data_IF_322185330237
#
_entry.id   IF_322185330237
#
_cell.length_a   1.000
_cell.length_b   1.000
_cell.length_c   1.000
_cell.angle_alpha   90.00
_cell.angle_beta   90.00
_cell.angle_gamma   90.00
#
_symmetry.space_group_name_H-M   'P 1'
#
loop_
_entity.id
_entity.type
_entity.pdbx_description
1 polymer ?
#
# COMPACT_ATOMS: atom_id res chain seq x y z
N UNK A 1 -13.85 -2.87 -7.65
CA UNK A 1 -12.89 -1.33 -7.11
C UNK A 1 -11.96 -1.86 -5.99
N UNK A 2 -10.99 -2.42 -5.93
CA UNK A 2 -9.77 -2.62 -7.34
C UNK A 2 -9.71 -3.77 -7.34
N UNK A 3 -10.42 -5.05 -7.57
CA UNK A 3 -10.57 -6.77 -7.70
C UNK A 3 -9.99 -7.27 -9.06
N UNK A 4 -8.60 -6.94 -9.70
CA UNK A 4 -8.81 -7.62 -11.14
C UNK A 4 -7.85 -8.55 -10.90
N UNK A 5 -7.72 -9.76 -11.65
CA UNK A 5 -7.12 -11.29 -11.81
C UNK A 5 -7.05 -10.54 -13.46
N UNK A 6 -5.56 -10.11 -13.85
CA UNK A 6 -5.53 -10.36 -15.15
C UNK A 6 -5.87 -11.52 -16.02
N UNK A 7 -5.86 -12.67 -15.18
CA UNK A 7 -5.55 -13.75 -16.11
C UNK A 7 -6.83 -14.41 -16.88
N UNK A 8 -8.05 -13.87 -16.60
CA UNK A 8 -9.48 -14.26 -17.25
C UNK A 8 -9.10 -13.54 -18.69
N UNK A 9 -8.54 -13.59 -19.58
CA UNK A 9 -8.72 -12.65 -20.76
C UNK A 9 -10.49 -13.87 -21.88
N UNK A 10 -10.33 -12.32 -22.90
CA UNK A 10 -11.49 -12.34 -23.59
C UNK A 10 -10.53 -12.20 -25.06
N UNK A 11 -10.90 -13.67 -25.84
CA UNK A 11 -9.58 -13.48 -27.28
C UNK A 11 -9.63 -12.00 -28.00
N UNK A 12 -11.26 -11.39 -28.12
CA UNK A 12 -11.42 -10.30 -28.77
C UNK A 12 -11.81 -9.06 -28.10
N UNK A 13 -11.07 -9.08 -26.61
CA UNK A 13 -11.50 -7.85 -25.98
C UNK A 13 -10.06 -7.11 -26.41
N UNK A 14 -10.41 -5.39 -26.31
CA UNK A 14 -9.15 -4.76 -26.38
C UNK A 14 -8.17 -4.06 -24.90
N UNK A 15 -7.68 -4.84 -24.41
CA UNK A 15 -7.20 -4.36 -23.00
C UNK A 15 -6.05 -3.20 -22.96
N UNK A 16 -5.64 -3.03 -24.32
CA UNK A 16 -4.90 -2.03 -24.50
C UNK A 16 -4.93 -1.16 -25.68
N UNK A 17 -5.27 0.12 -25.56
CA UNK A 17 -5.99 0.92 -26.64
C UNK A 17 -5.10 2.24 -26.87
N UNK A 18 -4.50 2.21 -27.64
CA UNK A 18 -3.00 3.57 -28.29
C UNK A 18 -3.73 4.74 -28.17
N UNK A 19 -3.79 5.31 -27.38
CA UNK A 19 -4.64 6.56 -27.59
C UNK A 19 -4.19 8.16 -28.43
N UNK A 20 -3.08 8.36 -28.64
CA UNK A 20 -2.39 9.47 -29.09
C UNK A 20 -1.15 8.80 -29.75
N UNK A 21 -0.14 9.67 -30.13
CA UNK A 21 0.95 10.20 -30.40
C UNK A 21 1.71 11.57 -30.09
N UNK A 22 2.68 11.64 -29.42
CA UNK A 22 3.32 12.98 -29.94
C UNK A 22 5.00 12.72 -29.95
N UNK A 23 5.26 14.01 -30.72
CA UNK A 23 6.66 13.90 -30.70
C UNK A 23 7.61 14.42 -29.68
N UNK A 24 8.14 13.98 -28.90
CA UNK A 24 9.22 14.30 -27.68
C UNK A 24 10.74 14.82 -28.46
N UNK A 25 11.09 15.74 -28.62
CA UNK A 25 12.41 16.10 -28.86
C UNK A 25 12.29 15.57 -30.32
N UNK A 26 13.33 14.46 -30.92
CA UNK A 26 13.79 13.46 -31.94
C UNK A 26 12.78 12.10 -31.68
N UNK A 27 11.66 11.92 -30.92
CA UNK A 27 10.98 10.91 -31.22
C UNK A 27 9.77 10.18 -30.73
N UNK A 28 9.24 9.79 -30.86
CA UNK A 28 7.32 9.58 -31.12
C UNK A 28 7.34 8.90 -29.66
N UNK A 29 6.62 9.36 -28.93
CA UNK A 29 6.18 8.51 -27.89
C UNK A 29 4.78 7.91 -28.35
N UNK A 30 4.19 7.04 -27.84
CA UNK A 30 2.52 6.34 -27.81
C UNK A 30 2.39 6.22 -26.74
N UNK A 31 0.97 6.69 -26.73
CA UNK A 31 0.51 6.67 -25.24
C UNK A 31 -0.64 5.76 -25.33
N UNK A 32 -0.39 4.74 -24.55
CA UNK A 32 -1.04 3.91 -24.23
C UNK A 32 -1.68 3.66 -22.90
N UNK A 33 -3.57 3.52 -22.87
CA UNK A 33 -4.40 3.16 -22.48
C UNK A 33 -4.30 1.86 -21.65
N UNK A 34 -4.01 1.43 -20.70
CA UNK A 34 -4.76 -0.35 -20.26
C UNK A 34 -6.01 -0.27 -19.53
N UNK A 35 -6.69 -1.03 -19.82
CA UNK A 35 -8.40 -1.30 -19.24
C UNK A 35 -8.33 -2.26 -19.34
N UNK A 36 -8.92 -2.82 -17.78
CA UNK A 36 -9.24 -4.25 -17.27
C UNK A 36 -10.53 -4.19 -15.96
N UNK A 37 -11.11 -5.08 -16.52
CA UNK A 37 -12.83 -4.32 -15.65
C UNK A 37 -13.26 -3.36 -15.25
N UNK A 38 -13.03 -2.84 -14.14
CA UNK A 38 -13.14 -1.12 -13.81
C UNK A 38 -11.71 -0.60 -13.54
N UNK A 39 -10.84 -0.37 -13.87
CA UNK A 39 -9.15 0.17 -13.91
C UNK A 39 -9.04 0.59 -15.13
N UNK A 40 -8.37 1.36 -14.97
CA UNK A 40 -7.70 1.84 -16.20
C UNK A 40 -6.46 2.48 -15.62
N UNK A 41 -5.50 3.02 -16.67
CA UNK A 41 -4.44 3.59 -16.25
C UNK A 41 -3.95 3.68 -17.80
N UNK A 42 -2.52 4.62 -17.50
CA UNK A 42 -1.68 5.60 -18.91
C UNK A 42 -0.82 5.25 -19.02
N UNK A 43 0.35 5.05 -19.85
CA UNK A 43 1.86 4.66 -19.61
C UNK A 43 1.95 5.26 -21.17
N UNK A 44 3.73 5.90 -21.34
CA UNK A 44 3.77 6.14 -22.20
C UNK A 44 5.02 5.43 -22.74
N UNK A 45 4.96 4.60 -24.10
CA UNK A 45 6.09 3.65 -24.64
C UNK A 45 6.68 4.75 -26.09
N UNK A 46 7.73 4.31 -26.48
CA UNK A 46 8.48 4.60 -28.22
C UNK A 46 8.20 3.39 -28.93
N UNK A 47 8.65 3.40 -29.87
CA UNK A 47 8.70 1.93 -30.85
C UNK A 47 10.19 1.54 -30.51
N UNK A 48 11.10 2.28 -29.62
CA UNK A 48 12.49 1.24 -29.36
C UNK A 48 12.09 0.72 -28.19
N UNK A 49 11.48 0.78 -27.48
CA UNK A 49 10.60 -0.13 -26.09
C UNK A 49 9.80 -0.86 -26.71
N UNK A 50 8.94 -1.27 -27.48
CA UNK A 50 8.32 -2.28 -27.94
C UNK A 50 9.16 -2.91 -28.85
N UNK A 51 10.13 -2.45 -29.06
CA UNK A 51 11.17 -3.47 -30.05
C UNK A 51 12.60 -4.07 -28.84
N UNK A 52 12.62 -3.08 -27.82
CA UNK A 52 13.21 -4.41 -27.14
C UNK A 52 12.44 -5.11 -26.33
N UNK A 53 11.21 -5.17 -26.09
CA UNK A 53 10.60 -5.83 -25.41
C UNK A 53 10.02 -7.23 -26.08
N UNK A 54 10.18 -7.07 -27.28
CA UNK A 54 9.73 -8.10 -28.13
C UNK A 54 11.05 -9.00 -28.50
N UNK A 55 11.97 -8.49 -28.27
CA UNK A 55 13.97 -8.71 -28.44
C UNK A 55 13.46 -9.51 -27.34
N UNK A 56 13.41 -9.23 -26.58
CA UNK A 56 13.67 -9.79 -24.71
C UNK A 56 12.44 -11.01 -24.46
N UNK A 57 11.21 -11.12 -25.29
CA UNK A 57 10.40 -12.16 -25.57
C UNK A 57 11.10 -13.68 -26.05
N UNK A 58 10.43 -14.37 -25.24
CA UNK A 58 10.47 -15.70 -25.74
C UNK A 58 9.72 -16.14 -26.47
N UNK A 59 9.78 -16.46 -27.65
CA UNK A 59 8.51 -16.45 -28.78
C UNK A 59 8.50 -18.06 -29.17
N UNK A 60 7.47 -18.13 -28.84
CA UNK A 60 6.84 -19.96 -29.42
C UNK A 60 6.11 -19.41 -31.14
N UNK A 61 5.83 -20.99 -31.39
CA UNK A 61 5.22 -20.89 -32.96
C UNK A 61 3.58 -20.24 -32.70
N UNK A 62 3.49 -19.07 -33.11
CA UNK A 62 2.01 -18.62 -33.13
C UNK A 62 2.34 -17.10 -32.22
N UNK A 63 3.66 -17.04 -32.01
CA UNK A 63 3.34 -15.88 -31.16
C UNK A 63 3.43 -14.43 -32.19
N UNK A 64 2.93 -13.17 -31.85
CA UNK A 64 2.58 -12.22 -32.66
C UNK A 64 4.18 -11.47 -32.91
N UNK A 65 3.86 -10.60 -34.02
CA UNK A 65 5.13 -10.40 -34.52
C UNK A 65 4.50 -8.59 -34.49
N UNK A 66 5.35 -8.28 -34.18
CA UNK A 66 5.98 -6.84 -33.87
C UNK A 66 6.16 -6.19 -35.33
N UNK A 67 5.53 -4.94 -35.81
CA UNK A 67 5.35 -4.23 -37.15
C UNK A 67 7.03 -3.71 -37.35
N UNK A 68 7.07 -3.73 -38.13
CA UNK A 68 8.68 -3.19 -38.90
C UNK A 68 9.05 -1.96 -38.16
N UNK A 69 10.43 -1.97 -38.55
CA UNK A 69 11.01 -0.36 -38.08
C UNK A 69 11.02 0.04 -39.37
N UNK A 70 10.95 1.24 -39.22
CA UNK A 70 10.76 2.29 -40.39
C UNK A 70 12.05 3.23 -40.46
N UNK A 71 13.05 2.89 -41.28
CA UNK A 71 14.21 4.16 -40.82
C UNK A 71 14.34 5.47 -41.35
N UNK A 72 13.59 5.68 -42.92
CA UNK A 72 13.10 6.66 -43.40
C UNK A 72 11.67 7.35 -43.39
N UNK A 73 11.17 8.39 -43.22
CA UNK A 73 10.14 9.19 -43.05
C UNK A 73 8.95 8.14 -41.63
N UNK A 74 9.77 7.90 -40.74
CA UNK A 74 9.05 7.46 -39.95
C UNK A 74 8.33 8.18 -38.45
N UNK A 75 8.64 9.61 -39.42
CA UNK A 75 7.63 10.80 -38.45
C UNK A 75 6.83 10.99 -39.60
N UNK A 76 6.37 10.63 -40.47
CA UNK A 76 4.65 11.32 -41.11
C UNK A 76 4.14 10.67 -40.70
N UNK A 77 2.80 11.40 -40.34
CA UNK A 77 1.88 11.04 -39.56
C UNK A 77 0.62 10.07 -40.29
N UNK A 78 0.83 9.75 -41.56
CA UNK A 78 0.10 8.88 -42.09
C UNK A 78 0.57 7.73 -41.48
N UNK A 79 2.06 7.25 -41.38
CA UNK A 79 3.36 6.03 -41.16
C UNK A 79 3.01 5.97 -39.74
N UNK A 80 2.69 7.08 -38.52
CA UNK A 80 2.65 7.04 -37.13
C UNK A 80 1.32 6.64 -37.19
N UNK A 81 -0.23 7.00 -37.75
CA UNK A 81 -1.22 6.28 -37.38
C UNK A 81 -1.02 4.69 -37.62
N UNK A 82 -0.60 4.34 -38.74
CA UNK A 82 -0.90 3.21 -38.75
C UNK A 82 -0.43 2.24 -38.31
N UNK A 83 1.09 2.42 -37.77
CA UNK A 83 1.82 2.14 -36.83
C UNK A 83 1.24 2.17 -35.29
N UNK A 84 0.59 3.28 -34.90
CA UNK A 84 -0.55 3.23 -33.80
C UNK A 84 -1.47 1.92 -33.67
N UNK A 85 -2.09 1.90 -34.87
CA UNK A 85 -3.37 0.59 -34.85
C UNK A 85 -2.52 -1.10 -34.68
N UNK A 86 -0.72 -0.51 -35.54
CA UNK A 86 -0.33 -2.37 -35.66
C UNK A 86 0.09 -2.63 -34.41
N UNK A 87 0.68 -1.29 -33.65
CA UNK A 87 1.32 -1.71 -32.24
C UNK A 87 0.19 -1.90 -31.52
N UNK A 88 -1.02 -1.25 -31.41
CA UNK A 88 -2.26 -1.51 -30.73
C UNK A 88 -2.79 -3.50 -31.09
N UNK A 89 -2.94 -3.75 -32.06
CA UNK A 89 -3.46 -5.10 -32.47
C UNK A 89 -1.66 -6.11 -31.57
N UNK A 90 -0.92 -5.62 -31.82
CA UNK A 90 0.39 -6.28 -31.25
C UNK A 90 0.20 -6.92 -29.88
N UNK A 91 0.24 -5.70 -29.07
CA UNK A 91 0.27 -5.44 -28.04
C UNK A 91 -0.58 -6.12 -26.90
N UNK A 92 -2.08 -6.37 -27.40
CA UNK A 92 -3.07 -6.84 -27.25
C UNK A 92 -2.80 -8.40 -27.15
N UNK A 93 -2.28 -8.76 -28.91
CA UNK A 93 -2.35 -10.12 -28.82
C UNK A 93 -1.17 -10.98 -28.12
N UNK A 94 0.10 -9.88 -27.66
CA UNK A 94 1.03 -10.48 -26.74
C UNK A 94 0.12 -10.65 -25.42
N UNK A 95 -0.56 -9.57 -24.55
CA UNK A 95 -0.88 -9.84 -23.13
C UNK A 95 -2.13 -11.08 -23.51
N UNK A 96 -2.78 -11.46 -24.45
CA UNK A 96 -3.32 -12.07 -24.67
C UNK A 96 -2.69 -13.89 -24.71
N UNK A 97 -2.02 -13.68 -25.24
CA UNK A 97 -1.02 -14.84 -25.84
C UNK A 97 -0.71 -15.46 -24.20
N UNK A 98 -0.04 -14.21 -24.01
CA UNK A 98 0.71 -14.49 -22.02
C UNK A 98 0.01 -15.19 -21.26
N UNK A 99 -1.58 -14.22 -20.89
CA UNK A 99 -2.00 -14.30 -19.92
C UNK A 99 -2.49 -16.03 -20.10
N UNK A 100 -3.24 -16.53 -21.67
CA UNK A 100 -3.13 -17.61 -21.96
C UNK A 100 -2.37 -19.29 -21.44
N UNK A 101 -1.03 -18.86 -21.97
CA UNK A 101 0.29 -19.37 -21.36
C UNK A 101 0.28 -19.98 -20.12
N UNK A 102 -0.23 -18.58 -19.27
CA UNK A 102 0.34 -18.40 -18.24
C UNK A 102 -0.68 -19.49 -16.97
N UNK A 103 -1.74 -19.13 -17.65
CA UNK A 103 -3.13 -19.78 -17.34
C UNK A 103 -2.89 -21.51 -17.86
N UNK A 104 -2.52 -21.75 -18.75
CA UNK A 104 -1.52 -23.46 -19.26
C UNK A 104 -0.57 -24.11 -17.91
N UNK A 105 0.20 -23.32 -17.83
CA UNK A 105 0.99 -23.94 -16.72
C UNK A 105 0.44 -23.72 -15.38
N UNK A 106 -0.32 -23.04 -14.92
CA UNK A 106 -1.09 -23.21 -13.70
C UNK A 106 -0.62 -22.06 -12.81
N UNK A 107 -0.25 -21.03 -13.69
CA UNK A 107 0.60 -20.10 -12.57
C UNK A 107 -0.66 -18.74 -13.17
N UNK A 108 -0.90 -17.47 -11.23
CA UNK A 108 -1.49 -17.00 -11.22
C UNK A 108 -1.31 -15.33 -11.93
N UNK A 109 -0.04 -15.05 -12.00
CA UNK A 109 0.33 -13.86 -12.50
C UNK A 109 0.79 -14.09 -14.12
N UNK A 110 0.77 -12.56 -14.97
CA UNK A 110 1.82 -12.62 -16.02
C UNK A 110 3.10 -12.42 -15.89
N UNK A 111 3.78 -13.11 -17.16
CA UNK A 111 5.09 -13.41 -17.34
C UNK A 111 5.44 -11.46 -16.94
N UNK A 112 6.89 -11.54 -15.82
CA UNK A 112 7.33 -10.15 -15.39
C UNK A 112 7.94 -8.89 -16.74
N UNK A 113 7.68 -9.65 -17.52
CA UNK A 113 8.14 -8.89 -18.95
C UNK A 113 7.27 -7.83 -19.44
N UNK A 114 6.05 -8.86 -19.81
CA UNK A 114 5.06 -7.80 -20.22
C UNK A 114 4.32 -7.25 -18.54
N UNK A 115 4.34 -7.69 -17.58
CA UNK A 115 3.81 -7.00 -16.06
C UNK A 115 4.01 -5.90 -16.42
N UNK A 116 5.80 -5.51 -16.44
CA UNK A 116 6.22 -4.29 -16.28
C UNK A 116 5.93 -3.86 -17.36
N UNK A 117 6.15 -4.00 -18.66
CA UNK A 117 6.05 -3.48 -20.01
C UNK A 117 4.63 -2.66 -19.70
N UNK A 118 3.64 -3.36 -19.35
CA UNK A 118 2.56 -2.47 -19.03
C UNK A 118 1.83 -1.97 -17.88
N UNK A 119 2.77 -2.25 -16.57
CA UNK A 119 2.59 -1.60 -15.26
C UNK A 119 1.85 -2.09 -14.58
N UNK A 120 1.18 -3.58 -14.58
CA UNK A 120 0.56 -4.31 -13.93
C UNK A 120 1.28 -4.53 -12.64
N UNK A 121 2.33 -4.60 -12.42
CA UNK A 121 3.49 -4.58 -11.45
C UNK A 121 3.31 -3.40 -10.36
N UNK A 122 1.70 -2.69 -10.97
CA UNK A 122 1.93 -1.68 -10.07
C UNK A 122 0.26 -1.24 -9.36
N UNK A 123 -0.83 -1.97 -10.44
CA UNK A 123 -1.94 -2.29 -10.10
C UNK A 123 -2.38 -3.47 -10.16
N UNK A 124 -2.14 -4.64 -10.80
CA UNK A 124 -2.82 -5.97 -10.28
C UNK A 124 -2.13 -6.83 -9.35
N UNK A 125 -3.21 -7.70 -8.57
CA UNK A 125 -3.18 -8.01 -6.95
C UNK A 125 -1.78 -8.65 -7.16
N UNK A 126 -1.85 -9.44 -8.46
CA UNK A 126 -0.70 -10.79 -8.39
C UNK A 126 0.21 -10.43 -8.95
N UNK A 127 0.73 -9.63 -9.79
CA UNK A 127 1.69 -8.69 -10.21
C UNK A 127 2.65 -7.90 -8.85
N UNK A 128 1.04 -7.22 -8.20
CA UNK A 128 2.15 -6.71 -7.06
C UNK A 128 2.55 -7.14 -5.91
N UNK A 129 1.95 -8.67 -5.72
CA UNK A 129 3.00 -9.78 -4.42
C UNK A 129 3.88 -10.29 -5.57
N UNK A 130 3.99 -10.49 -6.80
CA UNK A 130 5.09 -10.45 -7.22
C UNK A 130 6.26 -10.03 -7.25
N UNK A 131 6.26 -8.36 -7.19
CA UNK A 131 6.68 -6.98 -6.37
C UNK A 131 7.20 -7.26 -5.12
N UNK A 132 6.56 -7.18 -4.25
CA UNK A 132 6.91 -7.26 -2.97
C UNK A 132 7.70 -9.16 -3.10
N UNK A 133 7.60 -10.03 -3.87
CA UNK A 133 8.28 -11.14 -3.65
C UNK A 133 9.99 -10.81 -3.93
N UNK A 134 10.04 -9.69 -5.06
CA UNK A 134 11.25 -9.12 -5.33
C UNK A 134 11.61 -8.55 -4.60
N UNK A 135 11.35 -7.12 -4.05
CA UNK A 135 11.91 -6.22 -3.34
C UNK A 135 11.78 -6.77 -1.92
N UNK A 136 11.01 -6.95 -1.60
CA UNK A 136 10.93 -7.95 -0.14
C UNK A 136 11.67 -9.07 0.55
N UNK A 137 11.23 -9.90 -0.17
CA UNK A 137 11.65 -11.51 0.05
C UNK A 137 12.80 -11.61 -0.24
N UNK A 138 13.87 -11.89 0.93
CA UNK A 138 15.15 -12.20 0.59
C UNK A 138 15.94 -10.80 1.26
N UNK A 139 15.36 -9.48 1.24
CA UNK A 139 16.00 -8.29 1.70
C UNK A 139 16.72 -8.18 2.82
N UNK A 140 18.30 -8.19 2.99
CA UNK A 140 18.62 -7.72 3.96
C UNK A 140 18.74 -6.40 4.35
N UNK A 141 17.30 -6.25 4.61
CA UNK A 141 17.10 -4.81 4.93
C UNK A 141 17.72 -4.90 6.58
N UNK A 142 18.41 -3.53 7.22
CA UNK A 142 18.72 -3.80 8.65
C UNK A 142 17.94 -3.43 9.38
N UNK A 143 18.12 -4.60 10.46
CA UNK A 143 17.45 -5.53 11.12
C UNK A 143 16.33 -3.86 12.01
N UNK A 144 16.10 -2.52 11.87
CA UNK A 144 16.04 -1.44 13.16
C UNK A 144 15.14 -0.90 11.56
N UNK A 145 15.43 -1.06 10.38
CA UNK A 145 14.46 -0.25 9.09
C UNK A 145 13.17 -0.45 9.36
N UNK A 146 12.07 0.37 8.44
CA UNK A 146 11.25 -0.04 8.48
C UNK A 146 10.66 -0.98 6.95
N UNK A 147 9.35 -1.63 7.00
CA UNK A 147 9.27 -2.20 6.01
C UNK A 147 7.97 -1.60 5.53
N UNK A 148 8.29 -0.42 4.12
CA UNK A 148 7.49 0.73 3.76
C UNK A 148 6.47 0.00 2.70
N UNK A 149 4.71 0.03 2.79
CA UNK A 149 4.07 -0.20 1.86
C UNK A 149 2.86 0.68 1.53
N UNK A 150 2.71 0.51 0.74
CA UNK A 150 1.29 1.60 0.24
C UNK A 150 0.30 0.86 0.58
N UNK A 151 -1.03 1.92 0.75
CA UNK A 151 -2.53 1.36 0.21
C UNK A 151 -3.21 0.05 -0.49
N UNK A 152 -2.44 0.56 -1.76
CA UNK A 152 -2.84 -0.85 -2.74
C UNK A 152 -1.87 -1.71 -2.20
N UNK A 153 -0.50 -1.53 -2.13
CA UNK A 153 0.16 -3.10 -1.93
C UNK A 153 -0.66 -3.69 -0.59
N UNK A 154 -1.50 -2.82 0.57
CA UNK A 154 -1.50 -3.64 1.72
C UNK A 154 -2.65 -4.30 1.10
N UNK A 155 -3.85 -3.28 0.53
CA UNK A 155 -4.66 -4.06 -0.25
C UNK A 155 -4.81 -5.37 -1.25
N UNK A 156 -3.49 -5.27 -1.93
CA UNK A 156 -3.37 -6.82 -2.71
C UNK A 156 -3.02 -7.74 -2.38
N UNK A 157 -2.39 -7.62 -0.78
CA UNK A 157 -1.77 -8.73 0.10
C UNK A 157 -3.05 -9.08 0.99
N UNK A 158 -4.05 -8.26 1.21
CA UNK A 158 -5.38 -8.68 2.11
C UNK A 158 -6.18 -9.48 0.99
N UNK A 159 -6.62 -8.96 -0.52
CA UNK A 159 -7.57 -9.77 -1.17
C UNK A 159 -6.34 -10.72 -1.57
N UNK A 160 -5.05 -11.18 -1.67
CA UNK A 160 -4.87 -11.90 -2.20
C UNK A 160 -4.79 -13.42 -1.01
N UNK A 161 -4.90 -13.27 0.31
CA UNK A 161 -5.20 -13.85 1.38
C UNK A 161 -6.40 -14.53 1.27
N UNK A 162 -7.46 -13.81 0.21
CA UNK A 162 -8.81 -14.66 0.09
C UNK A 162 -8.99 -15.11 -0.80
N UNK A 163 -8.08 -15.11 -2.24
CA UNK A 163 -7.96 -15.89 -3.32
C UNK A 163 -7.60 -17.15 -3.13
N UNK A 164 -9.18 -17.91 -3.91
CA UNK A 164 -8.63 -19.84 -4.10
C UNK A 164 -7.76 -19.57 -5.38
N UNK A 165 -6.33 -20.72 -5.12
CA UNK A 165 -5.70 -20.66 -6.79
C UNK A 165 -4.36 -20.73 -6.47
N UNK A 166 -3.65 -20.75 -7.26
CA UNK A 166 -2.34 -21.32 -7.55
C UNK A 166 -1.98 -20.62 -6.50
N UNK A 167 -0.78 -21.12 -5.81
CA UNK A 167 0.50 -20.28 -5.02
C UNK A 167 1.23 -19.34 -5.54
N UNK A 168 1.63 -20.24 -7.15
CA UNK A 168 2.71 -19.43 -7.51
C UNK A 168 2.43 -18.25 -8.60
N UNK A 169 2.89 -17.15 -8.41
CA UNK A 169 2.82 -15.70 -9.03
C UNK A 169 3.44 -16.34 -10.73
N UNK A 170 4.34 -15.12 -11.28
CA UNK A 170 4.59 -15.33 -12.74
C UNK A 170 5.43 -16.59 -13.05
N UNK A 171 6.25 -17.15 -12.25
CA UNK A 171 6.77 -18.29 -12.28
C UNK A 171 6.78 -19.09 -11.47
N UNK A 172 7.56 -20.61 -11.53
CA UNK A 172 7.30 -22.14 -10.71
C UNK A 172 7.96 -21.63 -9.86
N UNK A 173 9.16 -21.11 -9.56
CA UNK A 173 10.25 -20.50 -8.82
C UNK A 173 9.60 -20.52 -7.63
N UNK A 174 10.11 -21.15 -6.64
CA UNK A 174 9.81 -21.22 -4.81
C UNK A 174 9.64 -19.52 -4.33
N UNK A 175 11.04 -18.88 -5.00
CA UNK A 175 10.69 -17.44 -4.68
C UNK A 175 9.18 -16.19 -5.11
N UNK A 176 8.42 -16.98 -5.61
CA UNK A 176 7.23 -16.13 -6.29
C UNK A 176 6.23 -17.28 -6.05
N UNK A 177 6.36 -17.96 -4.95
CA UNK A 177 5.15 -18.71 -4.20
C UNK A 177 4.71 -17.87 -2.94
N UNK A 178 3.69 -17.89 -3.40
CA UNK A 178 3.02 -16.68 -2.17
C UNK A 178 2.82 -16.67 -0.34
N UNK A 179 3.41 -18.18 -0.32
CA UNK A 179 3.63 -19.07 1.25
C UNK A 179 4.85 -18.14 1.47
N UNK A 180 5.88 -17.76 0.75
CA UNK A 180 7.06 -16.87 0.88
C UNK A 180 6.62 -15.66 1.15
N UNK A 181 5.74 -14.96 0.72
CA UNK A 181 5.32 -13.53 0.87
C UNK A 181 4.56 -13.56 2.13
N UNK A 182 3.74 -14.73 2.24
CA UNK A 182 2.85 -14.65 3.26
C UNK A 182 3.80 -14.97 4.58
N UNK A 183 4.71 -15.88 4.99
CA UNK A 183 5.66 -15.92 5.76
C UNK A 183 6.80 -14.87 6.43
N UNK A 184 6.60 -13.98 5.06
CA UNK A 184 7.26 -12.67 5.03
C UNK A 184 6.48 -11.49 5.75
N UNK A 185 5.54 -11.40 5.29
CA UNK A 185 4.09 -10.85 6.00
C UNK A 185 4.34 -11.18 7.49
N UNK A 186 3.92 -12.37 7.92
CA UNK A 186 3.53 -12.90 9.26
C UNK A 186 4.91 -12.59 10.36
N UNK A 187 6.34 -12.58 10.13
CA UNK A 187 7.56 -11.74 10.43
C UNK A 187 7.84 -10.44 10.46
N UNK A 188 7.14 -9.65 9.73
CA UNK A 188 7.32 -8.42 9.95
C UNK A 188 6.95 -7.76 11.06
N UNK A 189 8.07 -6.83 11.50
CA UNK A 189 8.56 -6.11 13.12
C UNK A 189 8.29 -4.92 13.41
N UNK A 190 8.55 -4.23 11.87
CA UNK A 190 8.30 -3.04 11.75
C UNK A 190 8.05 -2.43 10.46
N UNK A 191 6.88 -2.15 10.65
CA UNK A 191 5.50 -1.78 9.06
C UNK A 191 5.29 -0.07 9.26
N UNK A 192 5.35 0.42 8.50
CA UNK A 192 5.48 1.50 7.99
C UNK A 192 4.03 1.50 6.49
N UNK A 193 3.00 2.61 6.70
CA UNK A 193 2.04 2.68 5.85
C UNK A 193 1.56 3.95 5.13
N UNK A 194 1.99 4.27 3.87
CA UNK A 194 1.86 5.40 3.37
C UNK A 194 1.08 5.39 2.33
N UNK A 195 -0.49 6.19 2.62
CA UNK A 195 -1.59 6.29 2.03
C UNK A 195 -1.71 6.95 0.82
N UNK A 196 -0.78 7.93 0.82
CA UNK A 196 -0.56 8.97 -0.28
C UNK A 196 0.41 8.93 -1.45
N UNK A 197 0.99 7.36 -1.45
CA UNK A 197 1.54 7.13 -2.36
C UNK A 197 0.90 6.82 -3.92
N UNK A 198 1.76 7.53 -4.64
CA UNK A 198 0.59 7.98 -6.27
C UNK A 198 0.76 6.72 -6.79
N UNK A 199 -0.71 6.48 -7.44
CA UNK A 199 -0.88 5.33 -8.17
C UNK A 199 -0.34 5.64 -9.70
N UNK A 200 0.57 6.97 -10.00
CA UNK A 200 0.86 6.87 -11.76
C UNK A 200 -0.34 7.75 -12.17
N UNK A 201 -0.80 7.09 -13.35
CA UNK A 201 -2.15 7.98 -13.43
C UNK A 201 -3.12 6.87 -13.95
N UNK A 202 -3.18 5.79 -12.68
CA UNK A 202 -4.31 5.02 -12.49
C UNK A 202 -5.89 5.98 -12.56
N UNK A 203 -6.89 5.11 -12.09
CA UNK A 203 -7.59 5.93 -11.97
C UNK A 203 -8.10 5.43 -10.57
N UNK A 204 -7.48 4.56 -9.58
CA UNK A 204 -7.85 4.04 -8.69
C UNK A 204 -7.80 4.90 -7.63
N UNK A 205 -9.07 4.72 -6.87
CA UNK A 205 -8.96 5.48 -5.48
C UNK A 205 -9.17 4.75 -4.31
N UNK A 206 -7.17 5.46 -3.69
CA UNK A 206 -6.64 4.99 -2.72
C UNK A 206 -7.50 5.37 -1.42
N UNK A 207 -8.58 6.36 -1.06
CA UNK A 207 -9.21 6.55 -0.31
C UNK A 207 -10.70 5.72 -0.16
N UNK A 208 -10.63 4.34 -1.15
CA UNK A 208 -11.54 3.68 -1.01
C UNK A 208 -11.34 2.36 -0.71
N UNK A 209 -9.57 2.07 -0.75
CA UNK A 209 -8.75 0.71 -0.46
C UNK A 209 -8.91 0.28 0.87
N UNK A 210 -9.70 -0.97 1.37
CA UNK A 210 -9.32 -1.59 2.56
C UNK A 210 -8.58 -2.82 2.68
N UNK A 211 -7.60 -2.74 3.79
CA UNK A 211 -6.40 -3.72 3.98
C UNK A 211 -7.00 -4.05 5.51
N UNK A 212 -6.00 -5.20 5.71
CA UNK A 212 -6.34 -5.91 7.32
C UNK A 212 -5.02 -6.39 7.49
N UNK A 213 -4.71 -6.06 8.95
CA UNK A 213 -3.22 -6.09 9.68
C UNK A 213 -3.35 -7.30 10.03
N UNK A 214 -4.14 -8.72 10.26
CA UNK A 214 -4.78 -9.95 10.79
C UNK A 214 -3.14 -10.71 10.56
N UNK A 215 -2.47 -10.58 9.37
CA UNK A 215 -1.56 -11.46 8.97
C UNK A 215 -0.25 -11.06 9.43
N UNK A 216 0.01 -9.48 9.76
CA UNK A 216 1.10 -9.16 10.55
C UNK A 216 1.66 -9.93 12.03
N UNK A 217 2.08 -10.90 12.36
CA UNK A 217 1.68 -11.28 13.45
C UNK A 217 2.68 -11.56 14.28
N UNK A 218 3.96 -10.76 14.19
CA UNK A 218 5.12 -10.18 14.43
C UNK A 218 5.19 -8.33 15.14
N UNK A 219 4.01 -7.77 14.72
CA UNK A 219 4.45 -6.66 14.49
C UNK A 219 4.52 -6.16 15.93
N UNK A 220 5.65 -4.82 15.51
CA UNK A 220 6.05 -4.73 17.40
C UNK A 220 5.83 -2.95 16.68
N UNK A 221 6.36 -2.35 15.63
CA UNK A 221 6.54 -1.37 15.46
C UNK A 221 5.27 -0.73 14.42
N UNK A 222 4.11 0.32 14.90
CA UNK A 222 3.18 0.33 13.14
C UNK A 222 3.39 1.79 13.33
N UNK A 223 3.67 2.18 11.76
CA UNK A 223 3.57 3.61 11.61
C UNK A 223 2.43 3.66 10.32
N UNK A 224 1.34 4.62 10.84
CA UNK A 224 0.31 4.83 9.72
C UNK A 224 0.41 5.92 9.15
N UNK A 225 0.68 6.94 8.08
CA UNK A 225 0.37 8.17 7.66
C UNK A 225 -0.26 8.24 6.16
N UNK A 226 -1.16 9.03 6.12
CA UNK A 226 -2.01 9.47 5.14
C UNK A 226 -3.17 8.69 4.67
N UNK A 227 -3.30 7.75 5.20
CA UNK A 227 -4.55 6.29 5.29
C UNK A 227 -5.90 7.57 5.92
N UNK A 228 -6.93 6.52 5.52
CA UNK A 228 -8.44 6.54 6.00
C UNK A 228 -8.22 5.71 6.95
N UNK A 229 -8.86 5.55 8.40
CA UNK A 229 -8.26 5.02 9.59
C UNK A 229 -9.69 4.12 9.12
N UNK A 230 -11.08 4.69 8.26
CA UNK A 230 -12.06 3.72 8.62
C UNK A 230 -11.76 2.12 7.70
N UNK A 231 -10.81 2.25 6.66
CA UNK A 231 -10.80 1.41 6.25
C UNK A 231 -9.19 0.57 6.47
N UNK A 232 -8.93 0.43 7.14
CA UNK A 232 -7.84 -0.17 7.94
C UNK A 232 -8.80 -1.44 9.03
N UNK A 233 -8.38 -2.43 8.96
CA UNK A 233 -9.17 -3.14 10.01
C UNK A 233 -7.96 -4.47 10.11
N UNK A 234 -8.40 -5.21 11.44
CA UNK A 234 -7.47 -6.11 12.17
C UNK A 234 -6.05 -5.68 13.32
N UNK A 235 -6.27 -4.24 13.73
CA UNK A 235 -5.82 -3.78 14.63
C UNK A 235 -5.92 -4.58 15.91
N UNK A 236 -6.83 -5.14 16.18
CA UNK A 236 -6.99 -5.90 17.78
C UNK A 236 -6.45 -7.92 17.33
N UNK A 237 -5.85 -8.03 16.23
CA UNK A 237 -4.92 -9.00 15.75
C UNK A 237 -3.36 -8.70 16.42
N UNK A 238 -2.93 -7.03 16.04
CA UNK A 238 -1.39 -7.04 16.05
C UNK A 238 -1.58 -6.37 17.82
N UNK A 239 -2.72 -5.96 18.30
CA UNK A 239 -2.81 -4.75 19.74
C UNK A 239 -1.60 -5.86 20.82
N UNK A 240 -1.86 -6.78 21.03
CA UNK A 240 -0.91 -7.49 22.12
C UNK A 240 0.57 -7.86 21.77
N UNK A 241 1.14 -7.65 20.59
CA UNK A 241 1.84 -6.99 20.38
C UNK A 241 2.77 -5.94 20.24
N UNK A 242 2.15 -4.93 19.88
CA UNK A 242 2.16 -3.85 19.11
C UNK A 242 3.09 -3.27 20.66
N UNK A 243 4.35 -2.45 20.15
CA UNK A 243 4.90 -2.02 21.58
C UNK A 243 5.11 -0.13 20.84
N UNK A 244 5.18 0.42 19.58
CA UNK A 244 4.99 1.60 19.21
C UNK A 244 4.03 1.87 18.42
N UNK A 245 3.42 2.78 18.36
CA UNK A 245 2.32 2.85 17.46
C UNK A 245 2.35 4.58 16.95
N UNK A 246 2.76 4.78 15.86
CA UNK A 246 3.14 6.05 14.90
C UNK A 246 1.91 6.40 14.27
N UNK A 247 0.76 7.56 13.96
CA UNK A 247 -0.07 7.93 13.20
C UNK A 247 -0.45 9.67 13.38
N UNK A 248 -0.01 9.74 11.66
CA UNK A 248 -0.34 11.08 11.38
C UNK A 248 -0.97 11.62 10.29
N UNK A 249 -1.29 12.47 10.14
CA UNK A 249 -2.37 13.21 8.70
C UNK A 249 -3.24 11.74 8.44
N UNK A 250 -3.83 10.84 9.72
CA UNK A 250 -4.93 9.91 8.90
C UNK A 250 -6.30 10.44 10.07
N UNK A 251 -6.13 10.53 11.43
CA UNK A 251 -7.04 10.75 12.37
C UNK A 251 -7.76 12.32 12.34
N UNK A 252 -8.85 12.14 12.62
CA UNK A 252 -9.82 13.48 13.56
C UNK A 252 -9.90 12.94 15.09
N UNK A 253 -10.15 11.84 14.94
CA UNK A 253 -10.78 10.85 16.28
C UNK A 253 -9.94 10.06 16.50
N UNK A 254 -9.49 9.64 17.77
CA UNK A 254 -8.27 8.30 18.32
C UNK A 254 -9.23 7.15 18.06
N UNK A 255 -10.87 7.43 18.29
CA UNK A 255 -11.76 5.99 18.53
C UNK A 255 -11.80 5.52 16.80
N UNK A 256 -11.77 6.66 16.06
CA UNK A 256 -11.52 5.99 14.43
C UNK A 256 -10.59 4.45 14.02
N UNK A 257 -9.67 4.54 14.65
CA UNK A 257 -8.99 3.32 14.58
C UNK A 257 -8.96 2.69 15.95
N UNK A 258 -9.28 3.06 17.25
CA UNK A 258 -9.35 1.80 18.11
C UNK A 258 -10.58 1.44 18.27
N UNK A 259 -11.85 1.78 17.81
CA UNK A 259 -13.33 1.53 17.68
C UNK A 259 -13.24 -0.06 16.82
N UNK A 260 -12.32 0.20 15.83
CA UNK A 260 -12.67 -1.52 15.35
C UNK A 260 -11.88 -2.56 16.47
N UNK A 261 -11.71 -2.91 17.43
CA UNK A 261 -11.23 -3.43 18.78
C UNK A 261 -12.08 -3.85 19.13
N UNK A 262 -13.53 -3.32 18.77
CA UNK A 262 -14.75 -4.39 19.05
C UNK A 262 -15.53 -3.75 20.19
N UNK A 263 -15.56 -1.95 20.31
CA UNK A 263 -16.02 -1.62 21.27
C UNK A 263 -17.29 -0.61 21.01
N UNK A 264 -18.10 -0.38 21.52
CA UNK A 264 -19.49 0.16 21.89
C UNK A 264 -19.06 1.57 22.35
N UNK A 265 -18.84 2.56 21.80
CA UNK A 265 -17.84 4.07 21.87
C UNK A 265 -18.78 4.66 22.97
N UNK A 266 -19.85 4.68 23.43
CA UNK A 266 -20.52 5.08 24.68
C UNK A 266 -20.46 4.39 26.16
N UNK A 267 -19.64 3.16 25.67
CA UNK A 267 -19.59 2.32 27.12
C UNK A 267 -18.14 1.71 27.48
N UNK A 268 -17.46 1.87 27.00
CA UNK A 268 -15.99 1.11 26.33
C UNK A 268 -16.02 -0.14 27.17
N UNK A 269 -17.16 -1.03 27.02
CA UNK A 269 -17.37 -2.27 27.64
C UNK A 269 -16.15 -3.20 26.23
N UNK A 270 -15.93 -4.30 26.68
CA UNK A 270 -14.87 -5.41 25.81
C UNK A 270 -13.58 -4.83 25.84
N UNK A 271 -12.83 -3.82 26.18
CA UNK A 271 -11.68 -3.43 25.95
C UNK A 271 -10.81 -4.52 25.35
N UNK A 272 -10.10 -4.53 24.56
CA UNK A 272 -8.67 -5.10 24.24
C UNK A 272 -8.18 -4.55 24.71
N UNK A 273 -7.06 -4.77 25.43
CA UNK A 273 -6.01 -3.91 26.19
C UNK A 273 -4.70 -4.15 24.93
N UNK A 274 -3.74 -3.07 24.71
CA UNK A 274 -2.81 -3.48 24.14
C UNK A 274 -1.15 -2.70 25.27
N UNK A 275 -1.28 -4.52 26.07
CA UNK A 275 0.00 -4.92 26.82
C UNK A 275 1.13 -3.77 26.69
N UNK A 276 1.02 -4.14 25.64
CA UNK A 276 3.00 -3.71 24.86
C UNK A 276 3.24 -2.49 25.08
N UNK A 277 2.10 -1.79 24.82
CA UNK A 277 2.56 -0.18 24.12
C UNK A 277 3.57 0.18 25.23
N UNK A 278 4.67 1.16 24.68
CA UNK A 278 5.45 1.83 25.60
C UNK A 278 5.17 3.54 24.85
N UNK A 279 5.23 3.52 23.81
CA UNK A 279 5.35 4.83 23.18
C UNK A 279 3.69 4.74 21.69
N UNK A 280 3.12 5.99 21.88
CA UNK A 280 2.52 6.42 20.99
C UNK A 280 3.08 7.67 20.76
N UNK A 281 2.47 8.00 19.49
CA UNK A 281 2.79 9.11 18.64
C UNK A 281 1.52 9.93 17.55
N UNK A 282 0.64 10.33 18.28
CA UNK A 282 -0.45 11.09 17.38
C UNK A 282 -0.39 12.52 16.92
N UNK A 283 0.71 12.98 16.71
CA UNK A 283 1.06 14.17 16.43
C UNK A 283 0.73 14.36 14.66
N UNK A 284 0.58 15.26 14.41
CA UNK A 284 0.60 15.90 13.13
C UNK A 284 -1.02 15.39 11.97
N UNK A 285 -1.95 14.82 13.02
CA UNK A 285 -3.24 15.60 13.33
C UNK A 285 -4.29 16.23 13.31
N UNK A 286 -5.43 15.88 13.09
CA UNK A 286 -6.40 17.63 13.18
C UNK A 286 -7.54 16.89 14.29
N UNK A 287 -6.64 16.47 15.38
CA UNK A 287 -7.39 15.85 16.53
C UNK A 287 -7.84 17.40 17.15
N UNK A 288 -9.36 17.56 17.54
CA UNK A 288 -9.46 18.28 18.38
C UNK A 288 -9.77 17.97 19.56
N UNK A 289 -9.81 16.90 20.26
CA UNK A 289 -10.00 16.45 21.52
C UNK A 289 -9.59 14.94 21.65
N UNK A 290 -9.28 14.51 22.81
CA UNK A 290 -8.78 13.06 22.95
C UNK A 290 -10.13 12.56 23.70
N UNK A 291 -10.92 11.40 22.76
CA UNK A 291 -12.08 10.92 23.18
C UNK A 291 -11.43 9.47 24.27
N UNK A 292 -12.70 8.89 24.70
CA UNK A 292 -12.25 8.08 25.60
C UNK A 292 -11.76 6.54 25.46
N UNK A 293 -11.38 6.32 24.15
CA UNK A 293 -10.61 5.54 23.99
C UNK A 293 -9.29 5.57 24.23
N UNK A 294 -8.59 6.45 24.53
CA UNK A 294 -7.46 6.72 24.79
C UNK A 294 -6.86 5.44 26.14
N UNK A 295 -7.89 4.95 26.66
CA UNK A 295 -7.78 4.15 27.68
C UNK A 295 -7.81 2.32 27.27
N UNK A 296 -7.99 2.46 25.87
CA UNK A 296 -7.52 1.04 25.68
C UNK A 296 -5.65 1.16 25.67
N UNK A 297 -5.03 1.95 24.93
CA UNK A 297 -3.69 2.50 25.24
C UNK A 297 -3.04 2.40 26.78
N UNK A 298 -3.85 3.28 27.47
CA UNK A 298 -3.39 3.37 29.09
C UNK A 298 -3.12 2.10 30.39
N UNK A 299 -3.24 0.21 29.76
CA UNK A 299 -3.06 0.12 30.39
C UNK A 299 -1.53 -0.56 30.84
N UNK A 300 -0.66 0.71 30.13
CA UNK A 300 0.66 0.15 30.88
C UNK A 300 1.87 1.50 30.43
N UNK A 301 1.08 2.60 29.85
CA UNK A 301 1.84 3.77 29.26
C UNK A 301 3.50 4.53 30.11
N UNK A 302 4.08 4.54 29.32
CA UNK A 302 5.22 6.01 29.82
C UNK A 302 5.62 7.15 28.85
N UNK A 303 5.26 6.62 27.59
CA UNK A 303 5.27 8.22 26.38
C UNK A 303 3.88 8.19 26.06
N UNK A 304 3.16 9.59 25.22
CA UNK A 304 2.69 10.01 24.28
C UNK A 304 2.86 11.38 23.87
N UNK A 305 2.72 11.26 22.76
CA UNK A 305 3.15 12.70 21.97
C UNK A 305 2.08 13.13 20.85
N UNK A 306 1.42 14.18 21.86
CA UNK A 306 0.32 15.40 20.81
C UNK A 306 0.88 16.46 20.27
N UNK A 307 1.61 16.47 19.33
CA UNK A 307 2.04 17.91 18.63
C UNK A 307 0.92 18.21 17.68
N UNK A 308 -0.03 18.80 18.24
CA UNK A 308 -1.58 20.12 17.79
C UNK A 308 -2.04 19.94 18.58
N UNK A 309 -2.21 19.25 19.75
CA UNK A 309 -3.49 19.43 20.80
C UNK A 309 -2.37 19.35 22.29
N UNK A 310 -2.08 20.74 22.94
CA UNK A 310 -1.32 21.27 23.65
C UNK A 310 -0.81 19.97 25.02
N UNK A 311 -0.89 18.50 24.37
CA UNK A 311 -0.41 17.81 25.89
C UNK A 311 0.41 16.75 25.53
N UNK A 312 1.69 17.30 25.72
CA UNK A 312 2.65 15.58 26.01
C UNK A 312 2.31 15.11 27.55
N UNK A 313 1.93 13.58 27.91
CA UNK A 313 1.80 13.41 28.43
C UNK A 313 2.91 12.21 28.84
N UNK A 314 3.50 12.58 30.21
CA UNK A 314 4.98 11.75 30.63
C UNK A 314 4.26 10.82 31.98
N UNK A 315 4.39 10.27 32.53
CA UNK A 315 3.99 9.67 33.68
C UNK A 315 6.03 9.31 34.38
N UNK A 316 6.26 10.24 35.31
CA UNK A 316 7.63 9.37 35.88
C UNK A 316 6.85 8.53 37.19
N UNK A 317 6.90 7.55 38.11
CA UNK A 317 7.36 7.54 39.07
C UNK A 317 8.40 7.97 40.43
N UNK A 318 7.24 9.40 40.87
CA UNK A 318 7.79 9.85 41.86
C UNK A 318 7.48 9.59 43.74
N UNK A 319 8.21 8.64 44.08
CA UNK A 319 7.74 8.56 45.51
C UNK A 319 7.13 10.33 46.52
N UNK A 320 5.80 10.03 46.35
CA UNK A 320 5.61 11.11 47.29
C UNK A 320 4.85 12.09 46.57
N UNK A 321 3.68 12.54 47.20
CA UNK A 321 3.19 13.56 47.68
C UNK A 321 2.60 14.96 47.24
N UNK A 322 1.62 15.38 46.56
CA UNK A 322 0.78 16.00 46.75
C UNK A 322 0.74 16.70 45.29
N UNK A 323 -0.18 17.39 44.73
CA UNK A 323 -0.79 18.39 44.24
C UNK A 323 -1.93 18.33 43.49
N UNK A 324 -2.94 18.93 43.10
CA UNK A 324 -4.21 18.86 42.24
C UNK A 324 -3.55 19.87 41.27
N UNK A 325 -3.70 19.44 40.29
CA UNK A 325 -3.82 20.72 38.43
C UNK A 325 -4.99 19.76 37.81
N UNK A 326 -5.21 21.55 37.49
CA UNK A 326 -7.31 21.57 36.81
C UNK A 326 -6.98 21.45 35.60
N UNK A 327 -7.71 20.09 35.22
CA UNK A 327 -7.28 20.13 33.88
C UNK A 327 -8.87 18.81 33.38
N UNK A 328 -9.38 18.71 34.39
CA UNK A 328 -10.90 17.80 34.52
C UNK A 328 -12.06 18.80 34.35
N UNK A 329 -12.40 18.80 33.15
CA UNK A 329 -13.99 19.52 32.71
C UNK A 329 -14.81 18.08 32.48
N UNK A 330 -14.33 17.08 32.21
CA UNK A 330 -15.14 15.95 32.05
C UNK A 330 -15.00 14.88 33.25
N UNK A 331 -16.09 14.41 33.50
CA UNK A 331 -16.16 13.80 35.23
C UNK A 331 -15.89 12.52 34.34
N UNK A 332 -14.92 11.83 33.92
CA UNK A 332 -14.18 10.62 33.53
C UNK A 332 -13.79 9.86 35.05
N UNK A 333 -14.58 8.93 35.59
CA UNK A 333 -14.05 8.27 36.67
C UNK A 333 -13.29 7.35 36.32
N UNK A 334 -12.00 7.26 36.30
CA UNK A 334 -10.98 6.34 36.18
C UNK A 334 -11.11 5.46 36.91
N UNK A 335 -10.50 3.72 37.12
CA UNK A 335 -10.35 3.22 38.25
C UNK A 335 -9.42 3.57 39.02
N UNK A 336 -9.41 3.51 40.28
CA UNK A 336 -8.85 4.00 41.93
C UNK A 336 -7.09 2.91 41.49
N UNK A 337 -6.45 3.16 40.53
CA UNK A 337 -5.13 2.54 40.35
C UNK A 337 -4.52 3.66 39.25
N UNK A 338 -4.95 4.29 38.39
CA UNK A 338 -4.82 5.60 37.41
C UNK A 338 -4.53 6.52 37.66
N UNK A 339 -3.79 7.39 38.25
CA UNK A 339 -3.77 8.74 38.46
C UNK A 339 -2.13 9.64 38.39
N UNK A 340 -1.43 9.63 38.02
CA UNK A 340 -0.56 11.23 38.11
C UNK A 340 -0.19 11.55 36.77
N UNK A 341 0.05 12.98 36.90
CA UNK A 341 0.22 14.13 35.72
C UNK A 341 1.66 14.70 36.29
N UNK A 342 2.70 14.80 35.12
CA UNK A 342 3.62 16.02 35.04
C UNK A 342 3.75 16.36 33.45
N UNK A 343 3.74 18.02 32.95
CA UNK A 343 3.59 18.64 31.97
C UNK A 343 5.21 19.47 32.00
N UNK A 344 6.05 19.19 30.77
CA UNK A 344 7.27 20.35 30.49
C UNK A 344 6.53 20.30 28.86
N UNK A 345 6.51 21.64 28.56
CA UNK A 345 6.28 22.21 27.52
C UNK A 345 7.63 22.57 26.84
N UNK A 346 8.09 21.90 25.99
CA UNK A 346 9.15 22.53 25.01
C UNK A 346 8.30 23.21 23.75
N UNK A 347 8.52 24.53 23.59
CA UNK A 347 8.26 25.13 22.37
C UNK A 347 9.47 25.46 21.67
N UNK A 348 9.44 24.92 20.36
CA UNK A 348 10.37 25.38 19.52
C UNK A 348 9.67 26.16 18.17
N UNK A 349 9.16 26.83 18.46
CA UNK A 349 8.60 27.28 16.43
C UNK A 349 9.77 26.60 15.29
N UNK A 350 8.54 26.60 14.52
CA UNK A 350 9.13 26.76 12.99
C UNK A 350 9.82 28.16 12.64
N UNK A 351 11.06 28.15 12.53
CA UNK A 351 11.74 29.38 11.77
C UNK A 351 12.70 28.44 10.88
N UNK A 352 11.91 28.65 9.65
CA UNK A 352 12.96 28.88 8.07
C UNK A 352 14.05 28.11 8.12
N UNK A 353 14.27 26.88 7.32
CA UNK A 353 15.36 27.01 6.21
C UNK A 353 14.41 26.63 4.70
N UNK A 354 14.21 27.72 4.01
CA UNK A 354 14.16 27.79 2.98
C UNK A 354 15.64 28.37 2.05
N UNK A 355 16.69 27.36 2.18
CA UNK A 355 17.83 27.99 0.83
C UNK A 355 18.01 26.62 0.30
#
# INVERSE_FOLDING_TARGET
MALFSCMNVEPLHKYCQITKFANKEDYIVYTVRVNVEDVSWTLDRRYSEFDAFDRAHVKFPGFPSLPPKKVIGNQDVNFLNQRKVQLEKYINSVFIFDCMEQKAKGLASLPRLIASFLHFNRYEIHSIIDEIAIVHVGSDKNSDSFFEFSTLELHAVTERFKMAGSSFGCSPDFRFDFGQVAEFIANVKKLKISGNKCTGTSDIRLDSLRFDLMHFKSLEHLWICYCDASNISGMEFIAANLSSLTVHNTLDRISELLSQCGVDEERCENLIPWPKVKSVDFSFNNLCHIDASIVFLLASFFFFSLANCTCTLFNRRFSDGSALCPLFGFGLQLPYGYMQFAAFALSSRIESFQQ
#
